data_IF_249952444825
#
_entry.id   IF_249952444825
#
_cell.length_a   1.000
_cell.length_b   1.000
_cell.length_c   1.000
_cell.angle_alpha   90.00
_cell.angle_beta   90.00
_cell.angle_gamma   90.00
#
_symmetry.space_group_name_H-M   'P 1'
#
loop_
_entity.id
_entity.type
_entity.pdbx_description
1 polymer ?
#
# COMPACT_ATOMS: atom_id res chain seq x y z
N UNK A 1 8.21 12.85 27.04
CA UNK A 1 7.86 13.46 26.62
C UNK A 1 6.37 12.63 25.26
N UNK A 2 5.05 13.05 25.92
CA UNK A 2 4.35 12.47 25.92
C UNK A 2 3.72 13.14 24.47
N UNK A 3 4.03 12.40 23.50
CA UNK A 3 4.03 13.20 21.89
C UNK A 3 2.21 12.41 21.55
N UNK A 4 1.68 13.91 21.51
CA UNK A 4 0.44 14.14 21.20
C UNK A 4 0.12 13.74 20.07
N UNK A 5 0.12 12.67 19.74
CA UNK A 5 -0.48 12.60 17.85
C UNK A 5 -1.35 13.34 17.95
N UNK A 6 -0.71 13.91 16.79
CA UNK A 6 -1.99 15.02 15.91
C UNK A 6 -2.64 13.74 15.62
N UNK A 7 -4.05 14.65 15.28
CA UNK A 7 -5.33 14.50 14.90
C UNK A 7 -5.01 13.51 13.35
N UNK A 8 -3.58 14.78 12.89
CA UNK A 8 -3.55 14.50 11.66
C UNK A 8 -2.60 12.91 11.46
N UNK A 9 -2.06 12.80 12.36
CA UNK A 9 -0.97 11.68 12.32
C UNK A 9 -1.95 10.49 12.51
N UNK A 10 -3.03 10.32 13.43
CA UNK A 10 -4.52 9.32 13.53
C UNK A 10 -4.98 9.16 11.90
N UNK A 11 -5.15 10.19 11.33
CA UNK A 11 -6.01 10.32 10.28
C UNK A 11 -5.20 9.30 8.89
N UNK A 12 -3.71 9.59 9.13
CA UNK A 12 -2.64 9.16 8.20
C UNK A 12 -1.72 7.46 8.57
N UNK A 13 -2.81 7.02 9.99
CA UNK A 13 -2.67 5.59 10.20
C UNK A 13 -3.98 5.16 9.53
N UNK A 14 -4.91 5.41 10.12
CA UNK A 14 -6.41 5.62 9.62
C UNK A 14 -6.26 4.89 7.45
N UNK A 15 -6.08 6.01 7.03
CA UNK A 15 -5.63 5.84 5.72
C UNK A 15 -4.88 4.81 5.06
N UNK A 16 -3.62 4.42 6.03
CA UNK A 16 -2.60 3.78 5.05
C UNK A 16 -3.69 2.01 5.70
N UNK A 17 -3.91 1.85 6.37
CA UNK A 17 -5.35 0.43 6.54
C UNK A 17 -6.12 0.65 5.90
N UNK A 18 -6.76 1.63 5.13
CA UNK A 18 -7.83 1.76 4.71
C UNK A 18 -7.02 0.95 3.02
N UNK A 19 -5.97 1.80 2.88
CA UNK A 19 -5.60 1.64 1.42
C UNK A 19 -4.87 0.13 1.79
N UNK A 20 -4.13 -0.48 2.26
CA UNK A 20 -3.80 -2.09 2.89
C UNK A 20 -4.86 -2.79 2.13
N UNK A 21 -5.80 -2.83 2.78
CA UNK A 21 -7.37 -3.38 2.65
C UNK A 21 -7.84 -3.28 1.53
N UNK A 22 -7.88 -2.22 1.00
CA UNK A 22 -8.29 -1.99 -0.89
C UNK A 22 -7.40 -2.93 -1.47
N UNK A 23 -6.00 -2.61 -1.34
CA UNK A 23 -4.96 -3.71 -2.07
C UNK A 23 -5.30 -5.12 -1.86
N UNK A 24 -5.44 -5.44 -0.36
CA UNK A 24 -5.62 -7.03 -0.55
C UNK A 24 -7.13 -7.22 -1.14
N UNK A 25 -8.26 -6.52 -1.08
CA UNK A 25 -9.15 -6.52 -2.09
C UNK A 25 -8.60 -6.99 -3.53
N UNK A 26 -8.38 -5.99 -3.67
CA UNK A 26 -7.99 -6.00 -5.34
C UNK A 26 -7.15 -7.23 -5.74
N UNK A 27 -5.85 -6.97 -4.96
CA UNK A 27 -5.49 -8.76 -5.40
C UNK A 27 -6.08 -10.02 -5.35
N UNK A 28 -7.16 -10.21 -4.24
CA UNK A 28 -7.58 -10.84 -4.54
C UNK A 28 -8.49 -11.22 -5.39
N UNK A 29 -9.39 -10.17 -5.95
CA UNK A 29 -10.04 -10.11 -7.47
C UNK A 29 -9.30 -10.56 -8.51
N UNK A 30 -8.18 -9.51 -8.90
CA UNK A 30 -6.94 -10.23 -9.54
C UNK A 30 -6.63 -11.68 -9.72
N UNK A 31 -6.59 -12.06 -8.15
CA UNK A 31 -6.11 -13.79 -8.81
C UNK A 31 -6.44 -14.47 -9.58
N UNK A 32 -7.79 -14.57 -10.03
CA UNK A 32 -8.27 -15.64 -11.34
C UNK A 32 -7.73 -15.00 -12.38
N UNK A 33 -7.34 -13.59 -12.12
CA UNK A 33 -7.51 -13.35 -14.19
C UNK A 33 -6.01 -12.89 -14.63
N UNK A 34 -5.05 -12.37 -13.59
CA UNK A 34 -3.81 -12.31 -13.76
C UNK A 34 -2.69 -12.63 -12.51
N UNK A 35 -2.27 -13.53 -12.28
CA UNK A 35 -1.57 -14.24 -11.04
C UNK A 35 -0.10 -12.82 -11.06
N UNK A 36 0.01 -11.91 -12.08
CA UNK A 36 1.04 -11.49 -11.31
C UNK A 36 0.64 -10.18 -11.23
N UNK A 37 -0.30 -9.65 -11.60
CA UNK A 37 -1.13 -8.24 -11.23
C UNK A 37 -1.64 -8.55 -9.57
N UNK A 38 -2.14 -9.72 -9.18
CA UNK A 38 -2.56 -9.85 -7.89
C UNK A 38 -0.94 -10.15 -6.93
N UNK A 39 0.24 -10.63 -7.60
CA UNK A 39 1.28 -10.53 -6.91
C UNK A 39 1.74 -8.95 -6.90
N UNK A 40 2.01 -8.11 -8.14
CA UNK A 40 2.13 -7.11 -7.69
C UNK A 40 1.25 -6.11 -6.63
N UNK A 41 -0.25 -6.25 -6.23
CA UNK A 41 -1.14 -5.91 -5.16
C UNK A 41 -0.60 -6.56 -3.97
N UNK A 42 -0.51 -7.38 -3.78
CA UNK A 42 0.34 -8.44 -2.54
C UNK A 42 1.15 -7.30 -1.98
N UNK A 43 2.51 -7.53 -2.93
CA UNK A 43 3.51 -6.63 -2.65
C UNK A 43 2.96 -5.19 -2.35
N UNK A 44 2.74 -4.24 -2.67
CA UNK A 44 2.54 -3.33 -2.78
C UNK A 44 1.48 -3.12 -0.88
N UNK A 45 0.32 -3.96 -1.11
CA UNK A 45 0.24 -4.07 1.03
C UNK A 45 1.11 -4.32 1.49
N UNK A 46 2.16 -5.63 1.37
CA UNK A 46 2.96 -5.69 2.32
C UNK A 46 3.85 -4.52 2.57
N UNK A 47 4.11 -3.38 1.61
CA UNK A 47 5.18 -2.23 2.14
C UNK A 47 4.24 -1.21 2.53
N UNK A 48 2.55 -0.91 2.57
CA UNK A 48 2.11 -0.17 3.14
C UNK A 48 1.76 -0.59 4.44
N UNK A 49 1.84 -2.24 4.47
CA UNK A 49 1.14 -2.73 5.72
C UNK A 49 1.43 -2.44 7.37
N UNK A 50 0.66 -1.81 8.19
CA UNK A 50 0.60 -1.62 9.36
C UNK A 50 1.47 -1.89 10.23
N UNK A 51 2.27 -3.27 10.18
CA UNK A 51 2.77 -4.27 10.85
C UNK A 51 4.18 -3.90 10.76
N UNK A 52 4.27 -3.54 9.08
CA UNK A 52 6.17 -3.02 8.88
C UNK A 52 6.54 -1.83 9.61
N UNK A 53 7.78 -2.04 10.57
CA UNK A 53 8.22 -1.05 10.84
C UNK A 53 9.19 -0.55 10.00
N UNK A 54 8.84 0.07 8.59
CA UNK A 54 9.62 0.60 7.92
C UNK A 54 8.95 2.26 8.28
N UNK A 55 9.92 2.84 8.09
CA UNK A 55 9.87 4.62 8.12
C UNK A 55 8.86 5.04 7.16
N UNK A 56 8.25 6.08 7.49
CA UNK A 56 6.90 6.49 7.06
C UNK A 56 7.46 6.92 5.58
N UNK A 57 8.08 7.69 5.39
CA UNK A 57 8.39 7.79 4.21
C UNK A 57 9.29 7.47 3.41
N UNK A 58 9.67 6.29 3.51
CA UNK A 58 10.17 5.19 3.08
C UNK A 58 9.09 4.15 2.20
N UNK A 59 7.70 3.88 3.22
CA UNK A 59 7.06 3.83 2.64
C UNK A 59 6.09 4.11 1.40
N UNK A 60 6.28 5.60 1.70
CA UNK A 60 5.45 6.74 0.79
C UNK A 60 5.97 6.56 -0.54
N UNK A 61 7.49 6.55 -0.46
CA UNK A 61 8.28 6.33 -1.88
C UNK A 61 8.08 5.31 -2.26
N UNK A 62 8.31 4.14 -1.52
CA UNK A 62 7.96 2.75 -2.02
C UNK A 62 6.56 2.34 -2.93
N UNK A 63 5.67 2.96 -2.20
CA UNK A 63 3.98 3.30 -2.45
C UNK A 63 4.70 3.88 -3.77
N UNK A 64 4.91 5.05 -4.06
CA UNK A 64 5.02 5.76 -5.40
C UNK A 64 5.68 5.11 -6.38
N UNK A 65 6.92 4.84 -5.68
CA UNK A 65 7.64 3.19 -6.91
C UNK A 65 6.83 2.31 -7.40
N UNK A 66 6.36 2.01 -6.52
CA UNK A 66 5.79 0.57 -7.19
C UNK A 66 4.30 1.28 -8.25
N UNK A 67 3.62 2.05 -7.43
CA UNK A 67 2.65 2.52 -8.32
C UNK A 67 2.92 2.92 -9.94
N UNK A 68 3.89 3.90 -9.87
CA UNK A 68 4.82 4.16 -11.26
C UNK A 68 5.51 3.01 -11.60
N UNK A 69 6.03 2.00 -11.57
CA UNK A 69 6.40 1.16 -12.00
C UNK A 69 4.69 0.28 -11.87
N UNK A 70 4.06 -0.01 -11.81
CA UNK A 70 2.87 -0.66 -12.29
C UNK A 70 1.82 0.10 -13.40
N UNK A 71 2.19 1.10 -13.39
CA UNK A 71 1.92 2.04 -14.69
C UNK A 71 2.36 1.95 -15.71
N UNK A 72 3.63 1.68 -15.77
CA UNK A 72 4.69 1.61 -16.70
C UNK A 72 4.79 0.27 -17.27
N UNK A 73 4.13 -1.00 -16.42
CA UNK A 73 4.36 -2.49 -16.74
C UNK A 73 2.66 -2.73 -17.19
N UNK A 74 2.03 -1.44 -17.32
CA UNK A 74 0.24 -2.05 -17.85
C UNK A 74 -0.90 -2.45 -16.72
N UNK A 75 -0.58 -2.55 -15.28
CA UNK A 75 -1.41 -3.17 -14.51
C UNK A 75 -2.56 -2.41 -14.31
N UNK A 76 -2.67 -0.68 -14.32
CA UNK A 76 -3.82 0.01 -14.51
C UNK A 76 -4.17 0.55 -15.95
N UNK A 77 -4.11 -0.34 -16.81
CA UNK A 77 -4.24 0.06 -18.22
C UNK A 77 -5.65 -0.48 -19.00
#
# INVERSE_FOLDING_TARGET
>A
MRDSKTALDKTEDFIEIAIFICLIVIAIASLETDILESAFYIVLAAIISPFTKINKLAKRLLLVFGFVWGVWVGYFS
#
